data_IF_625191796330
#
_entry.id   IF_625191796330
#
_cell.length_a   1.000
_cell.length_b   1.000
_cell.length_c   1.000
_cell.angle_alpha   90.00
_cell.angle_beta   90.00
_cell.angle_gamma   90.00
#
_symmetry.space_group_name_H-M   'P 1'
#
loop_
_entity.id
_entity.type
_entity.pdbx_description
1 polymer ?
#
# COMPACT_ATOMS: atom_id res chain seq x y z
N UNK A 1 8.46 24.60 -0.15
CA UNK A 1 8.48 23.82 -1.16
C UNK A 1 8.44 22.41 -1.16
N UNK A 2 7.50 21.90 -1.54
CA UNK A 2 7.31 20.49 -0.75
C UNK A 2 8.01 18.85 -0.51
N UNK A 3 8.86 18.54 0.40
CA UNK A 3 9.45 17.63 0.71
C UNK A 3 9.17 16.13 -0.51
N UNK A 4 7.49 16.37 -1.17
CA UNK A 4 6.64 15.10 -1.68
C UNK A 4 7.07 15.40 -2.98
N UNK A 5 7.04 16.77 -3.70
CA UNK A 5 6.96 16.87 -5.07
C UNK A 5 8.37 16.35 -5.97
N UNK A 6 9.17 16.10 -5.05
CA UNK A 6 10.54 15.14 -5.51
C UNK A 6 10.67 13.98 -5.94
N UNK A 7 9.49 12.90 -4.88
CA UNK A 7 9.91 11.54 -4.58
C UNK A 7 8.90 11.05 -5.84
N UNK A 8 8.19 11.65 -5.90
CA UNK A 8 6.57 11.10 -6.96
C UNK A 8 7.56 10.64 -8.95
N UNK A 9 8.37 11.75 -8.95
CA UNK A 9 8.63 11.36 -10.79
C UNK A 9 9.91 10.49 -10.73
N UNK A 10 10.30 9.35 -9.70
CA UNK A 10 10.54 8.33 -9.68
C UNK A 10 10.45 7.11 -9.40
N UNK A 11 9.45 6.96 -8.59
CA UNK A 11 8.87 5.50 -8.01
C UNK A 11 8.46 4.57 -9.00
N UNK A 12 9.12 3.47 -9.02
CA UNK A 12 9.20 2.12 -10.09
C UNK A 12 7.48 1.96 -9.73
N UNK A 13 7.08 1.44 -10.69
CA UNK A 13 5.47 1.15 -10.98
C UNK A 13 5.38 0.45 -11.55
N UNK A 14 4.24 -0.62 -10.68
CA UNK A 14 3.86 -1.66 -11.02
C UNK A 14 2.19 -1.56 -11.55
N UNK A 15 2.05 -2.18 -12.56
CA UNK A 15 0.38 -2.07 -13.29
C UNK A 15 0.12 -3.47 -12.74
N UNK A 16 -1.14 -3.51 -12.17
CA UNK A 16 -2.18 -4.53 -11.43
C UNK A 16 -3.52 -4.51 -12.02
N UNK A 17 -3.94 -5.82 -12.69
CA UNK A 17 -5.24 -5.91 -12.94
C UNK A 17 -6.64 -5.09 -12.55
N UNK A 18 -6.38 -5.76 -11.26
CA UNK A 18 -7.32 -5.06 -10.11
C UNK A 18 -6.62 -4.46 -8.92
N UNK A 19 -6.98 -2.99 -8.43
CA UNK A 19 -6.59 -2.16 -7.13
C UNK A 19 -7.41 -1.51 -7.16
N UNK A 20 -7.85 -1.66 -5.48
CA UNK A 20 -9.29 -1.21 -4.91
C UNK A 20 -8.42 -1.07 -3.45
N UNK A 21 -8.81 0.48 -2.88
CA UNK A 21 -8.86 0.86 -1.42
C UNK A 21 -9.91 0.84 -0.43
N UNK A 22 -10.68 0.12 0.40
CA UNK A 22 -11.70 0.01 1.20
C UNK A 22 -10.92 0.77 2.62
N UNK A 23 -11.65 1.41 3.33
CA UNK A 23 -11.36 2.00 4.84
C UNK A 23 -12.38 1.14 5.73
N UNK A 24 -12.08 0.92 6.51
CA UNK A 24 -13.20 0.32 7.62
C UNK A 24 -12.61 1.38 8.94
N UNK A 25 -13.69 1.79 9.59
CA UNK A 25 -13.32 2.19 11.05
C UNK A 25 -13.12 1.10 12.03
N UNK A 26 -12.43 0.43 12.87
CA UNK A 26 -11.81 -0.31 13.84
C UNK A 26 -12.94 0.20 14.82
N UNK A 27 -12.84 1.09 15.36
CA UNK A 27 -13.96 1.59 16.83
C UNK A 27 -14.70 3.19 16.31
N UNK A 28 -15.99 3.15 16.69
CA UNK A 28 -16.73 4.44 16.51
C UNK A 28 -16.45 5.40 17.27
N UNK A 29 -15.64 4.85 18.37
CA UNK A 29 -15.13 5.92 19.74
C UNK A 29 -13.34 6.19 18.84
N UNK A 30 -12.84 5.74 18.37
CA UNK A 30 -11.31 6.21 18.25
C UNK A 30 -11.41 6.31 16.54
N UNK A 31 -10.32 7.16 15.96
CA UNK A 31 -9.97 7.77 14.88
C UNK A 31 -9.72 6.65 14.12
N UNK A 32 -8.63 5.49 14.63
CA UNK A 32 -8.73 4.26 14.18
C UNK A 32 -9.05 3.51 12.90
N UNK A 33 -8.15 3.50 12.12
CA UNK A 33 -8.84 2.96 10.89
C UNK A 33 -8.23 1.71 9.69
N UNK A 34 -8.83 0.70 9.44
CA UNK A 34 -8.00 0.08 8.97
C UNK A 34 -8.22 0.28 7.58
N UNK A 35 -7.35 0.04 6.88
CA UNK A 35 -6.89 0.16 5.41
C UNK A 35 -6.82 -0.96 4.76
N UNK A 36 -8.03 -1.62 3.59
CA UNK A 36 -8.15 -2.86 3.04
C UNK A 36 -7.61 -2.38 1.55
N UNK A 37 -6.35 -3.07 1.16
CA UNK A 37 -5.93 -2.90 -0.47
C UNK A 37 -6.50 -4.25 -0.90
N UNK A 38 -6.99 -4.32 -1.99
CA UNK A 38 -7.12 -5.28 -3.27
C UNK A 38 -6.01 -5.11 -3.93
N UNK A 39 -5.52 -6.31 -4.34
CA UNK A 39 -4.76 -6.58 -5.42
C UNK A 39 -4.43 -7.85 -6.39
N UNK A 40 -3.62 -7.72 -7.61
CA UNK A 40 -3.23 -9.34 -8.40
C UNK A 40 -1.65 -9.90 -7.52
N UNK A 41 -1.51 -10.90 -7.74
CA UNK A 41 0.08 -11.74 -7.40
C UNK A 41 0.87 -10.76 -8.05
N UNK A 42 0.86 -9.90 -9.02
CA UNK A 42 2.12 -9.24 -9.79
C UNK A 42 2.26 -8.00 -8.70
N UNK A 43 1.11 -7.12 -7.92
CA UNK A 43 1.11 -6.79 -6.87
C UNK A 43 2.09 -6.77 -5.60
N UNK A 44 1.59 -7.95 -4.96
CA UNK A 44 2.14 -8.56 -4.23
C UNK A 44 3.50 -9.33 -4.27
N UNK A 45 4.28 -9.42 -5.16
CA UNK A 45 5.32 -9.84 -5.77
C UNK A 45 6.11 -8.56 -5.92
N UNK A 46 5.95 -7.63 -6.12
CA UNK A 46 6.57 -6.14 -6.11
C UNK A 46 6.60 -5.97 -4.66
N UNK A 47 5.71 -5.95 -3.76
CA UNK A 47 5.56 -5.64 -2.09
C UNK A 47 6.68 -7.01 -1.61
N UNK A 48 6.35 -7.96 -1.93
CA UNK A 48 7.11 -8.78 -1.08
C UNK A 48 9.01 -8.14 -1.58
N UNK A 49 9.09 -7.98 -2.97
CA UNK A 49 10.34 -7.69 -3.48
C UNK A 49 10.48 -6.24 -2.82
N UNK A 50 10.29 -5.74 -1.79
CA UNK A 50 10.44 -4.13 -1.53
C UNK A 50 11.72 -3.46 -1.06
N UNK A 51 12.36 -3.02 -1.81
CA UNK A 51 13.50 -2.47 -1.65
C UNK A 51 13.39 -0.55 -1.32
N UNK A 52 12.45 -0.25 -1.42
CA UNK A 52 12.51 1.28 -1.95
C UNK A 52 11.06 2.00 -2.41
N UNK A 53 10.33 3.20 -2.16
CA UNK A 53 9.51 3.41 -2.72
C UNK A 53 9.05 2.89 -3.98
N UNK A 54 6.91 2.24 -4.09
CA UNK A 54 6.91 1.35 -4.94
C UNK A 54 5.66 1.71 -4.92
N UNK A 55 5.06 2.53 -6.61
CA UNK A 55 3.46 2.38 -6.88
C UNK A 55 2.66 1.66 -7.42
N UNK A 56 1.91 0.91 -7.10
CA UNK A 56 0.41 0.39 -7.34
C UNK A 56 -0.28 0.84 -8.40
N UNK A 57 -0.38 0.58 -9.66
CA UNK A 57 -1.35 1.10 -10.73
C UNK A 57 -2.28 0.23 -11.24
N UNK A 58 -4.28 0.41 -10.58
CA UNK A 58 -4.76 -0.39 -11.50
C UNK A 58 -4.62 0.08 -13.57
N UNK A 59 -4.46 -1.04 -14.13
CA UNK A 59 -4.95 -0.97 -15.73
C UNK A 59 -6.00 -0.06 -15.91
N UNK A 60 -6.70 -0.51 -15.12
CA UNK A 60 -8.33 0.50 -15.68
C UNK A 60 -7.79 1.92 -14.64
N UNK A 61 -7.96 3.51 -15.13
CA UNK A 61 -8.27 4.45 -14.41
C UNK A 61 -9.61 4.22 -13.08
N UNK A 62 -9.97 3.26 -12.94
CA UNK A 62 -11.87 3.26 -12.36
C UNK A 62 -10.75 3.42 -10.49
N UNK A 63 -9.44 3.33 -10.30
CA UNK A 63 -9.17 3.44 -8.71
C UNK A 63 -7.94 4.21 -8.49
N UNK A 64 -7.82 4.71 -7.38
CA UNK A 64 -6.50 5.62 -7.30
C UNK A 64 -5.19 4.93 -6.93
N UNK A 65 -4.30 5.92 -7.27
CA UNK A 65 -2.90 4.96 -7.23
C UNK A 65 -2.81 4.62 -5.75
N UNK A 66 -2.10 3.71 -5.81
CA UNK A 66 -0.95 3.02 -4.22
C UNK A 66 0.53 3.48 -4.41
N UNK A 67 0.80 3.96 -3.51
CA UNK A 67 2.34 4.07 -2.93
C UNK A 67 2.68 3.98 -2.07
N UNK A 68 3.59 2.95 -2.06
CA UNK A 68 4.48 2.43 -0.89
C UNK A 68 5.66 3.13 -0.73
N UNK A 69 5.93 3.58 0.57
CA UNK A 69 6.99 5.04 0.83
C UNK A 69 7.63 4.18 2.15
N UNK A 70 8.59 4.05 1.74
CA UNK A 70 9.74 3.88 2.95
C UNK A 70 9.50 5.10 3.95
N UNK A 71 9.83 4.52 5.29
CA UNK A 71 10.06 5.30 6.47
C UNK A 71 10.43 5.29 7.48
N UNK A 72 11.27 6.06 8.54
CA UNK A 72 11.83 5.54 9.72
C UNK A 72 10.74 5.37 10.88
N UNK A 73 9.67 6.17 10.86
CA UNK A 73 8.34 6.26 11.90
C UNK A 73 7.00 5.35 11.37
N UNK A 74 6.69 5.07 12.05
CA UNK A 74 5.00 4.07 12.00
C UNK A 74 3.98 5.04 11.97
N UNK A 75 2.92 5.36 10.88
CA UNK A 75 2.50 6.45 10.74
C UNK A 75 0.97 5.84 9.74
N UNK A 76 0.14 6.20 9.86
CA UNK A 76 -1.12 5.76 9.16
C UNK A 76 -1.25 5.89 7.67
N UNK A 77 -1.57 4.97 6.80
CA UNK A 77 -2.05 5.21 6.02
C UNK A 77 -2.42 6.52 5.31
N UNK A 78 -2.49 7.11 4.50
CA UNK A 78 -2.94 8.78 3.56
C UNK A 78 -3.47 8.80 2.58
N UNK A 79 -4.68 9.56 2.47
CA UNK A 79 -5.03 9.80 1.51
C UNK A 79 -4.78 11.20 0.69
N UNK A 80 -3.86 11.07 0.10
CA UNK A 80 -3.73 12.53 -1.25
C UNK A 80 -5.04 12.46 -2.37
N UNK A 81 -5.49 14.08 -2.31
CA UNK A 81 -5.86 14.10 -3.37
C UNK A 81 -5.67 13.97 -5.01
N UNK A 82 -4.35 14.10 -5.00
CA UNK A 82 -3.35 14.29 -6.41
C UNK A 82 -2.71 13.42 -6.22
N UNK A 83 -2.18 12.33 -5.71
CA UNK A 83 -1.07 10.94 -5.83
C UNK A 83 -1.80 10.19 -5.39
N UNK A 84 -2.93 9.82 -4.92
CA UNK A 84 -3.61 8.63 -3.76
C UNK A 84 -3.40 8.42 -2.93
N UNK A 85 -3.19 6.86 -2.76
CA UNK A 85 -3.11 6.59 -1.35
C UNK A 85 -0.97 6.33 -1.05
N UNK A 86 -0.76 6.83 -0.18
CA UNK A 86 -0.17 6.53 0.07
C UNK A 86 0.48 6.06 1.82
N UNK A 87 1.21 4.77 1.22
CA UNK A 87 0.99 3.74 2.64
C UNK A 87 2.78 3.72 2.96
N UNK A 88 2.85 3.86 4.29
CA UNK A 88 3.84 4.34 5.02
C UNK A 88 4.49 3.04 5.13
N UNK A 89 5.73 2.64 5.23
CA UNK A 89 7.03 0.97 4.87
C UNK A 89 7.65 1.51 6.37
N UNK A 90 7.91 0.94 7.04
CA UNK A 90 8.64 0.84 8.55
C UNK A 90 9.47 -0.50 7.53
N UNK A 91 10.71 -0.37 8.47
CA UNK A 91 11.49 -2.29 8.54
C UNK A 91 10.72 -3.21 8.96
N UNK A 92 9.91 -2.89 9.65
CA UNK A 92 9.11 -4.32 10.08
C UNK A 92 8.00 -4.45 9.33
N UNK A 93 7.04 -3.81 8.73
CA UNK A 93 6.18 -3.73 7.57
C UNK A 93 6.49 -4.44 6.18
N UNK A 94 7.79 -3.99 5.52
CA UNK A 94 8.76 -4.47 5.08
C UNK A 94 9.17 -5.63 5.08
N UNK A 95 9.47 -6.38 6.50
CA UNK A 95 9.65 -8.03 6.91
C UNK A 95 8.73 -8.62 6.37
N UNK A 96 7.06 -7.73 6.97
CA UNK A 96 5.69 -8.53 7.11
C UNK A 96 5.56 -8.81 5.77
N UNK A 97 5.52 -7.84 4.67
CA UNK A 97 5.65 -7.94 3.66
C UNK A 97 6.61 -8.72 2.86
N UNK A 98 7.76 -9.05 3.04
CA UNK A 98 8.71 -9.97 2.47
C UNK A 98 7.96 -11.66 3.00
N UNK A 99 7.88 -11.53 4.02
CA UNK A 99 7.24 -12.89 4.94
C UNK A 99 6.18 -13.44 4.34
N UNK A 100 5.24 -12.52 3.52
CA UNK A 100 3.91 -13.37 2.89
C UNK A 100 4.29 -14.25 1.77
N UNK A 101 2.93 -15.45 1.91
CA UNK A 101 3.36 -16.74 1.13
C UNK A 101 2.93 -15.94 -0.28
N UNK A 102 3.70 -16.02 -2.10
CA UNK A 102 3.18 -16.04 -2.81
C UNK A 102 1.76 -16.24 -3.06
N UNK A 103 0.96 -15.34 -4.34
CA UNK A 103 -0.15 -16.03 -4.28
C UNK A 103 -1.47 -15.63 -3.79
N UNK A 104 -2.97 -16.12 -4.30
CA UNK A 104 -3.92 -15.18 -3.79
C UNK A 104 -3.82 -15.64 -2.38
N UNK A 105 -4.91 -14.63 -1.62
CA UNK A 105 -5.39 -14.47 -0.34
C UNK A 105 -5.56 -13.39 0.12
N UNK A 106 -5.34 -13.78 1.63
CA UNK A 106 -6.38 -12.63 2.59
C UNK A 106 -4.93 -11.89 3.67
N UNK A 107 -4.09 -11.23 3.98
CA UNK A 107 -3.41 -10.96 4.81
C UNK A 107 -3.30 -9.51 5.54
N UNK A 108 -2.85 -9.75 6.69
CA UNK A 108 -2.92 -8.44 7.80
C UNK A 108 -2.05 -7.88 8.30
N UNK A 109 -1.36 -6.83 8.41
CA UNK A 109 0.13 -6.61 8.62
C UNK A 109 -0.18 -5.62 10.00
N UNK A 110 0.67 -6.11 11.04
CA UNK A 110 0.22 -6.05 12.42
C UNK A 110 1.22 -4.95 12.20
N UNK A 111 2.49 -4.28 11.69
CA UNK A 111 2.90 -3.55 11.95
C UNK A 111 2.39 -2.03 11.42
N UNK A 112 1.17 -2.16 10.45
CA UNK A 112 0.30 -0.94 9.79
C UNK A 112 -1.15 -1.31 9.54
N UNK A 113 -1.49 -0.61 10.07
CA UNK A 113 -3.11 -1.34 9.91
C UNK A 113 -3.65 -1.51 8.38
N UNK A 114 -3.53 -2.12 8.06
CA UNK A 114 -3.41 -2.89 6.53
C UNK A 114 -3.80 -3.87 5.98
N UNK A 115 -4.96 -4.25 6.04
CA UNK A 115 -5.07 -5.18 5.06
C UNK A 115 -4.57 -5.81 3.77
N UNK A 116 -3.99 -6.48 3.34
CA UNK A 116 -3.96 -6.72 2.00
C UNK A 116 -4.65 -8.13 1.17
N UNK A 117 -5.73 -7.60 0.30
CA UNK A 117 -6.07 -8.84 -0.31
C UNK A 117 -5.69 -9.25 -1.39
N UNK A 118 -5.24 -10.28 -1.72
CA UNK A 118 -4.98 -10.98 -3.50
C UNK A 118 -5.47 -11.41 -3.92
N UNK A 119 -5.68 -11.36 -4.98
CA UNK A 119 -7.04 -11.76 -6.02
C UNK A 119 -6.56 -12.25 -7.27
N UNK A 120 -6.43 -13.36 -8.29
CA UNK A 120 -6.42 -13.65 -9.30
C UNK A 120 -6.58 -13.05 -10.73
#
# INVERSE_FOLDING_TARGET
MGFFDRFFNRVPTVRVAHLSVHTANLSPDTDEKLVIITTTPPGLDALRKFRGPVQLLADAPTSRPVTFTPTDSASDPTLDPKTGWIIPVTDQTAAELAALPPGPGQYELESIHLGLVVED
#
